data_IF_823034036138
#
_entry.id   IF_823034036138
#
_cell.length_a   1.000
_cell.length_b   1.000
_cell.length_c   1.000
_cell.angle_alpha   90.00
_cell.angle_beta   90.00
_cell.angle_gamma   90.00
#
_symmetry.space_group_name_H-M   'P 1'
#
loop_
_entity.id
_entity.type
_entity.pdbx_description
1 polymer ?
#
# COMPACT_ATOMS: atom_id res chain seq x y z
N UNK A 1 -6.23 12.80 -16.75
CA UNK A 1 -7.01 13.63 -15.96
C UNK A 1 -8.38 12.70 -15.54
N UNK A 2 -7.95 12.55 -14.06
CA UNK A 2 -9.42 12.44 -13.22
C UNK A 2 -10.26 13.26 -12.77
N UNK A 3 -11.78 13.08 -12.71
CA UNK A 3 -12.63 14.23 -12.12
C UNK A 3 -13.14 13.26 -10.79
N UNK A 4 -12.33 13.75 -9.66
CA UNK A 4 -13.09 13.22 -8.53
C UNK A 4 -14.36 14.30 -7.82
N UNK A 5 -15.37 13.90 -8.53
CA UNK A 5 -16.55 14.63 -8.22
C UNK A 5 -17.07 15.00 -6.23
N UNK A 6 -16.93 13.34 -5.55
CA UNK A 6 -17.00 13.38 -3.88
C UNK A 6 -15.80 14.11 -3.64
N UNK A 7 -14.79 14.58 -4.16
CA UNK A 7 -13.35 15.34 -3.11
C UNK A 7 -13.38 16.18 -4.17
N UNK A 8 -14.22 16.99 -4.89
CA UNK A 8 -14.72 18.22 -5.29
C UNK A 8 -13.53 18.61 -6.27
N UNK A 9 -12.06 17.85 -6.41
CA UNK A 9 -11.29 18.55 -7.34
C UNK A 9 -10.86 17.33 -8.71
N UNK A 10 -10.07 17.95 -9.41
CA UNK A 10 -9.44 17.80 -10.47
C UNK A 10 -8.24 17.01 -10.32
N UNK A 11 -8.11 15.45 -10.61
CA UNK A 11 -6.64 15.21 -10.45
C UNK A 11 -5.66 15.16 -11.89
N UNK A 12 -4.64 16.56 -12.28
CA UNK A 12 -3.83 16.28 -13.59
C UNK A 12 -2.63 15.23 -13.17
N UNK A 13 -3.07 14.00 -13.93
CA UNK A 13 -1.75 12.77 -13.97
C UNK A 13 -0.70 12.95 -15.64
N UNK A 14 0.15 13.53 -14.95
CA UNK A 14 1.29 14.32 -15.90
C UNK A 14 2.08 12.36 -15.82
N UNK A 15 1.87 11.35 -15.95
CA UNK A 15 2.91 10.21 -15.94
C UNK A 15 1.77 8.85 -15.48
N UNK A 16 2.83 7.97 -15.45
CA UNK A 16 1.78 6.96 -14.52
C UNK A 16 1.45 6.58 -13.27
N UNK A 17 0.26 6.13 -12.80
CA UNK A 17 0.40 6.49 -11.43
C UNK A 17 -0.06 4.60 -11.11
N UNK A 18 0.67 4.29 -10.39
CA UNK A 18 0.58 2.93 -9.24
C UNK A 18 -0.88 2.92 -8.72
N UNK A 19 -1.30 2.34 -8.86
CA UNK A 19 -2.73 2.52 -7.17
C UNK A 19 -2.77 1.34 -7.04
N UNK A 20 -2.23 0.17 -7.11
CA UNK A 20 -2.19 -1.09 -6.04
C UNK A 20 -0.57 -1.45 -6.50
N UNK A 21 0.06 -1.20 -5.66
CA UNK A 21 1.23 -1.99 -5.41
C UNK A 21 1.43 -3.42 -4.93
N UNK A 22 2.14 -4.06 -5.83
CA UNK A 22 3.10 -5.38 -5.22
C UNK A 22 3.56 -5.47 -4.14
N UNK A 23 3.68 -6.72 -3.89
CA UNK A 23 4.64 -6.78 -2.62
C UNK A 23 6.21 -7.06 -3.57
N UNK A 24 7.24 -6.88 -2.26
CA UNK A 24 8.91 -6.98 -2.69
C UNK A 24 9.10 -8.91 -2.86
N UNK A 25 10.09 -9.07 -3.65
CA UNK A 25 10.81 -10.54 -3.68
C UNK A 25 10.80 -11.19 -2.37
N UNK A 26 10.99 -10.13 -1.36
CA UNK A 26 11.20 -10.91 -0.01
C UNK A 26 10.11 -10.22 0.94
N UNK A 27 8.45 -10.79 1.09
CA UNK A 27 7.75 -9.81 1.70
C UNK A 27 7.87 -10.18 3.43
N UNK A 28 8.00 -8.71 4.02
CA UNK A 28 7.80 -8.72 5.77
C UNK A 28 6.83 -9.78 6.38
N UNK A 29 5.81 -10.65 5.32
CA UNK A 29 4.89 -10.74 5.73
C UNK A 29 5.57 -12.57 6.18
N UNK A 30 6.69 -12.90 5.21
CA UNK A 30 7.52 -14.00 6.23
C UNK A 30 7.96 -14.00 7.51
N UNK A 31 8.31 -12.40 8.06
CA UNK A 31 8.85 -12.57 9.44
C UNK A 31 7.66 -12.13 10.36
N UNK A 32 6.42 -11.93 9.87
CA UNK A 32 5.30 -11.77 10.95
C UNK A 32 5.15 -12.77 11.68
N UNK A 33 5.17 -13.22 12.88
CA UNK A 33 4.68 -14.52 13.43
C UNK A 33 4.05 -14.02 15.10
N UNK A 34 3.54 -14.99 15.56
CA UNK A 34 3.01 -14.66 16.61
C UNK A 34 4.08 -15.53 17.57
N UNK A 35 4.77 -15.40 18.87
CA UNK A 35 5.68 -15.70 19.43
C UNK A 35 5.18 -15.53 21.10
N UNK A 36 5.08 -16.43 21.94
CA UNK A 36 4.73 -16.51 23.12
C UNK A 36 3.48 -15.25 23.65
N UNK A 37 2.59 -15.31 22.59
CA UNK A 37 1.36 -14.43 22.80
C UNK A 37 1.24 -13.27 22.10
N UNK A 38 2.34 -12.69 21.46
CA UNK A 38 3.13 -11.49 21.33
C UNK A 38 3.41 -11.68 20.00
N UNK A 39 3.12 -10.55 19.73
CA UNK A 39 3.24 -10.21 18.01
C UNK A 39 4.91 -9.89 17.26
N UNK A 40 5.40 -10.41 16.56
CA UNK A 40 7.14 -9.99 16.25
C UNK A 40 6.85 -9.88 14.92
N UNK A 41 7.78 -9.20 14.34
CA UNK A 41 8.20 -9.04 13.04
C UNK A 41 6.83 -8.20 11.97
N UNK A 42 5.92 -6.86 12.97
CA UNK A 42 5.63 -6.14 12.27
C UNK A 42 6.04 -4.38 12.76
N UNK A 43 6.98 -4.47 12.97
CA UNK A 43 7.71 -2.83 13.30
C UNK A 43 9.14 -2.87 12.94
#
# INVERSE_FOLDING_TARGET
LVINQGSEFIVAIAGEMMRMPGLPADPQAKRIDIVNGEIEGLS
#
